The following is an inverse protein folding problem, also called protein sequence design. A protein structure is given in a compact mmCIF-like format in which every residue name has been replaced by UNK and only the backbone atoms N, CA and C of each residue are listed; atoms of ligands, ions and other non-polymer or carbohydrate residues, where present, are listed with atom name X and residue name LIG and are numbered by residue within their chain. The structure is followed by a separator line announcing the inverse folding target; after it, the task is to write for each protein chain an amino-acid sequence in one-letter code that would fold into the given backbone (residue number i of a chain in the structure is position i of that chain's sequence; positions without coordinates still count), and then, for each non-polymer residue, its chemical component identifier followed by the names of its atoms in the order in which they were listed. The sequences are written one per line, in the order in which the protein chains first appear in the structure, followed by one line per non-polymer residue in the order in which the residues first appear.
data_IF_886217197327
#
_entry.id   IF_886217197327
#
_cell.length_a   1.000
_cell.length_b   1.000
_cell.length_c   1.000
_cell.angle_alpha   90.00
_cell.angle_beta   90.00
_cell.angle_gamma   90.00
#
_symmetry.space_group_name_H-M   'P 1'
#
loop_
_entity.id
_entity.type
_entity.pdbx_description
1 polymer ?
#
# COMPACT_ATOMS: atom_id res chain seq x y z
N UNK A 1 -10.63 5.96 -5.84
CA UNK A 1 -11.47 6.62 -5.42
C UNK A 1 -13.09 5.46 -5.59
N UNK A 2 -13.62 5.06 -4.75
CA UNK A 2 -14.95 4.80 -4.71
C UNK A 2 -15.57 4.80 -3.52
N UNK A 3 -16.80 4.82 -3.45
CA UNK A 3 -17.58 5.08 -2.29
C UNK A 3 -17.55 3.95 -0.87
N UNK A 4 -17.09 2.77 -0.97
CA UNK A 4 -15.99 2.10 0.07
C UNK A 4 -17.33 1.05 0.72
N UNK A 5 -18.50 1.04 0.06
CA UNK A 5 -19.73 0.11 1.01
C UNK A 5 -19.37 -1.31 0.48
N UNK A 6 -18.75 -1.82 0.05
CA UNK A 6 -17.77 -3.45 0.53
C UNK A 6 -17.06 -2.94 1.64
N UNK A 7 -16.81 -2.31 2.44
CA UNK A 7 -15.99 -1.69 4.00
C UNK A 7 -16.56 -1.69 5.24
N UNK A 8 -18.29 -1.70 5.27
CA UNK A 8 -19.48 -1.29 5.77
C UNK A 8 -19.02 -2.32 7.27
N UNK A 9 -18.52 -3.60 6.95
CA UNK A 9 -18.56 -4.48 8.96
C UNK A 9 -17.09 -3.99 9.13
N UNK A 10 -16.41 -2.71 8.47
CA UNK A 10 -15.24 -2.24 9.20
C UNK A 10 -14.94 -1.32 9.62
N UNK A 11 -15.70 -0.51 8.77
CA UNK A 11 -16.01 1.20 8.66
C UNK A 11 -17.60 1.81 9.49
N UNK A 12 -17.69 1.22 10.63
CA UNK A 12 -19.32 1.52 10.88
C UNK A 12 -19.79 3.08 10.76
N UNK A 13 -18.29 4.37 11.04
CA UNK A 13 -18.50 5.72 10.60
C UNK A 13 -19.60 5.71 9.08
N UNK A 14 -19.42 4.48 8.02
CA UNK A 14 -19.91 4.91 6.63
C UNK A 14 -21.57 4.52 6.83
N UNK A 15 -22.14 4.29 7.82
CA UNK A 15 -23.30 3.58 7.50
C UNK A 15 -24.34 4.81 7.49
N UNK A 16 -23.79 5.52 8.65
CA UNK A 16 -24.81 6.95 8.43
C UNK A 16 -24.57 7.76 7.05
N UNK A 17 -23.56 7.74 6.53
CA UNK A 17 -23.40 8.63 5.24
C UNK A 17 -23.67 8.13 3.89
N UNK A 18 -23.44 6.63 3.85
CA UNK A 18 -24.06 5.86 2.88
C UNK A 18 -25.42 6.46 1.96
N UNK A 19 -25.07 6.82 1.16
CA UNK A 19 -26.73 6.84 0.01
C UNK A 19 -26.06 6.13 -1.46
N UNK A 20 -27.15 5.92 -2.38
CA UNK A 20 -27.46 5.42 -3.62
C UNK A 20 -26.55 6.71 -4.41
N UNK A 21 -26.16 7.58 -4.14
CA UNK A 21 -25.74 8.67 -5.00
C UNK A 21 -24.28 8.69 -4.87
N UNK A 22 -23.16 8.24 -3.81
CA UNK A 22 -21.89 8.62 -3.35
C UNK A 22 -21.58 7.57 -4.63
N UNK A 23 -21.77 6.52 -4.74
CA UNK A 23 -21.05 5.57 -5.98
C UNK A 23 -20.79 6.32 -7.35
N UNK A 24 -22.37 6.91 -7.51
CA UNK A 24 -23.17 7.43 -8.92
C UNK A 24 -22.37 8.52 -9.37
N UNK A 25 -21.85 9.78 -7.81
CA UNK A 25 -20.95 10.43 -8.35
C UNK A 25 -19.36 10.96 -8.49
N UNK A 26 -19.06 9.20 -8.50
CA UNK A 26 -17.52 9.07 -8.50
C UNK A 26 -17.17 8.39 -9.61
N UNK A 27 -18.43 7.67 -10.50
CA UNK A 27 -18.59 6.99 -11.90
C UNK A 27 -17.45 7.85 -12.89
N UNK A 28 -18.02 8.55 -13.44
CA UNK A 28 -17.41 9.73 -14.37
C UNK A 28 -15.42 9.76 -13.70
N UNK A 29 -15.39 10.05 -12.17
CA UNK A 29 -13.81 10.37 -11.68
C UNK A 29 -13.26 9.12 -11.91
N UNK A 30 -13.73 7.93 -11.80
CA UNK A 30 -12.82 6.66 -11.67
C UNK A 30 -12.75 6.19 -13.54
N UNK A 31 -13.72 6.46 -13.93
CA UNK A 31 -13.60 6.56 -15.71
C UNK A 31 -12.54 7.50 -15.88
N UNK A 32 -12.22 8.68 -15.78
CA UNK A 32 -11.12 9.28 -16.47
C UNK A 32 -9.85 8.70 -15.36
N UNK A 33 -9.70 8.15 -14.61
CA UNK A 33 -8.91 7.46 -13.60
C UNK A 33 -8.15 6.26 -14.04
N UNK A 34 -9.44 5.15 -14.48
CA UNK A 34 -8.51 4.05 -15.04
C UNK A 34 -8.29 4.05 -16.88
N UNK A 35 -8.92 4.66 -17.37
CA UNK A 35 -8.42 5.86 -18.93
C UNK A 35 -6.79 6.05 -18.58
N UNK A 36 -6.78 6.77 -17.36
CA UNK A 36 -5.16 7.29 -17.48
C UNK A 36 -4.80 6.55 -17.30
N UNK A 37 -4.66 5.27 -16.40
CA UNK A 37 -4.05 4.57 -16.25
C UNK A 37 -3.48 2.95 -17.76
N UNK A 38 -4.81 3.00 -18.39
CA UNK A 38 -4.70 2.59 -19.46
C UNK A 38 -4.22 3.20 -20.28
N UNK A 39 -4.11 4.69 -20.67
CA UNK A 39 -2.69 4.97 -21.51
C UNK A 39 -1.37 5.11 -21.17
N UNK A 40 -1.34 4.76 -19.66
CA UNK A 40 0.04 4.76 -19.27
C UNK A 40 0.89 3.09 -19.52
N UNK A 41 -0.44 2.18 -20.13
CA UNK A 41 0.49 0.33 -20.31
C UNK A 41 0.57 0.11 -21.80
N UNK A 42 2.01 -0.22 -21.73
CA UNK A 42 2.32 -0.82 -23.18
C UNK A 42 1.97 -1.88 -23.28
N UNK A 43 1.73 -2.18 -24.78
CA UNK A 43 1.28 -3.70 -25.30
C UNK A 43 1.82 -4.53 -24.22
N UNK A 44 0.93 -5.59 -24.16
CA UNK A 44 1.05 -6.99 -23.54
C UNK A 44 1.36 -6.41 -22.37
N UNK A 45 0.97 -5.51 -21.57
CA UNK A 45 1.06 -5.05 -20.03
C UNK A 45 -0.66 -5.03 -19.61
N UNK A 46 -0.30 -5.25 -18.25
CA UNK A 46 -1.85 -5.79 -17.88
C UNK A 46 -2.68 -4.39 -16.73
N UNK A 47 -3.60 -4.02 -17.01
CA UNK A 47 -3.90 -2.87 -16.19
C UNK A 47 -4.89 -3.27 -15.32
N UNK A 48 -4.64 -3.72 -14.16
CA UNK A 48 -6.01 -3.85 -12.74
C UNK A 48 -6.59 -2.74 -11.94
N UNK A 49 -7.73 -2.63 -12.70
CA UNK A 49 -9.11 -2.27 -11.64
C UNK A 49 -9.80 -2.45 -10.54
N UNK A 50 -9.69 -2.11 -9.54
CA UNK A 50 -10.47 -2.50 -8.53
C UNK A 50 -11.09 -1.56 -7.22
N UNK A 51 -11.95 -1.94 -6.76
CA UNK A 51 -12.65 -0.80 -5.73
C UNK A 51 -13.11 -1.86 -4.38
N UNK A 52 -12.95 -0.89 -3.37
CA UNK A 52 -13.58 -1.83 -2.08
C UNK A 52 -15.65 -1.21 -2.25
N UNK A 53 -15.70 -1.27 -3.22
CA UNK A 53 -17.74 -1.05 -3.50
C UNK A 53 -18.06 -2.55 -4.09
N UNK A 54 -19.42 -2.41 -3.84
CA UNK A 54 -20.37 -3.41 -4.58
C UNK A 54 -21.05 -3.38 -5.36
N UNK A 55 -21.32 -1.33 -5.77
CA UNK A 55 -22.14 -0.94 -6.79
C UNK A 55 -21.69 -1.02 -8.05
N UNK A 56 -22.56 -1.94 -8.91
CA UNK A 56 -22.25 -2.01 -10.33
C UNK A 56 -22.10 -0.40 -11.13
N UNK A 57 -22.47 0.74 -10.51
CA UNK A 57 -21.89 1.52 -10.99
C UNK A 57 -20.41 2.13 -11.13
N UNK A 58 -19.67 1.67 -9.94
CA UNK A 58 -18.73 1.94 -9.71
C UNK A 58 -17.66 0.59 -9.81
N UNK A 59 -18.19 -0.48 -10.78
CA UNK A 59 -17.50 -1.49 -11.04
C UNK A 59 -17.55 -1.95 -12.40
N UNK A 60 -18.75 -2.86 -12.76
CA UNK A 60 -18.91 -3.45 -14.35
C UNK A 60 -18.83 -2.05 -15.36
N UNK A 61 -19.85 -1.14 -14.77
CA UNK A 61 -20.26 0.26 -15.51
C UNK A 61 -18.85 0.83 -15.86
N UNK A 62 -17.94 1.31 -15.14
CA UNK A 62 -17.15 1.95 -14.95
C UNK A 62 -16.14 1.20 -16.37
N UNK A 63 -15.96 -0.01 -15.67
CA UNK A 63 -14.75 -1.18 -16.94
C UNK A 63 -15.24 -1.50 -18.26
N UNK A 64 -16.49 -1.52 -18.17
CA UNK A 64 -17.41 -1.17 -19.49
C UNK A 64 -17.40 -0.06 -20.51
N UNK A 65 -17.57 1.04 -19.45
CA UNK A 65 -17.42 2.58 -20.37
C UNK A 65 -16.07 2.57 -20.65
N UNK A 66 -15.00 2.35 -20.25
CA UNK A 66 -13.56 2.20 -20.21
C UNK A 66 -13.20 1.63 -21.80
N UNK A 67 -13.66 0.06 -21.41
CA UNK A 67 -13.12 -0.69 -22.65
C UNK A 67 -13.98 0.07 -23.90
N UNK A 68 -15.21 0.28 -24.23
CA UNK A 68 -15.86 0.83 -25.12
C UNK A 68 -15.17 2.49 -25.67
N UNK A 69 -14.46 2.90 -24.81
CA UNK A 69 -13.91 4.30 -25.15
C UNK A 69 -12.00 3.74 -25.63
N UNK A 70 -11.48 2.49 -25.18
CA UNK A 70 -10.11 1.81 -25.80
C UNK A 70 -10.36 1.64 -27.08
N UNK A 71 -11.94 1.10 -27.73
CA UNK A 71 -11.93 0.79 -29.27
C UNK A 71 -10.73 -0.21 -29.13
N UNK A 72 -11.77 -1.71 -28.16
CA UNK A 72 -10.63 -2.78 -28.36
C UNK A 72 -9.25 -2.51 -28.41
N UNK A 73 -8.36 -1.77 -27.59
CA UNK A 73 -6.88 -2.08 -27.71
C UNK A 73 -6.86 -2.45 -26.25
N UNK A 74 -8.05 -2.76 -25.28
CA UNK A 74 -8.31 -3.81 -24.65
C UNK A 74 -8.96 -4.79 -24.36
N UNK A 75 -8.79 -6.03 -23.64
CA UNK A 75 -9.56 -7.31 -23.38
C UNK A 75 -9.50 -7.27 -21.97
N UNK A 76 -11.02 -7.93 -21.62
CA UNK A 76 -10.77 -8.84 -19.81
C UNK A 76 -9.99 -9.78 -19.97
N UNK A 77 -9.36 -10.22 -19.60
CA UNK A 77 -8.56 -11.43 -19.12
C UNK A 77 -9.62 -11.90 -17.74
N UNK A 78 -9.62 -13.55 -17.77
CA UNK A 78 -9.77 -14.49 -16.61
C UNK A 78 -9.01 -13.97 -15.47
N UNK A 79 -9.04 -13.66 -14.64
CA UNK A 79 -7.84 -13.54 -13.31
C UNK A 79 -7.84 -15.08 -12.62
N UNK A 80 -9.12 -15.72 -12.34
CA UNK A 80 -9.17 -17.39 -11.74
C UNK A 80 -7.65 -17.86 -11.49
N UNK A 81 -7.43 -18.58 -12.68
CA UNK A 81 -5.69 -18.95 -12.65
C UNK A 81 -4.76 -18.37 -11.70
N UNK A 82 -4.88 -16.83 -11.87
CA UNK A 82 -3.37 -16.27 -10.98
C UNK A 82 -3.39 -16.32 -9.55
N UNK A 83 -5.03 -16.97 -9.33
CA UNK A 83 -5.62 -16.90 -7.53
C UNK A 83 -6.13 -17.75 -7.31
N UNK A 84 -5.59 -19.29 -7.30
CA UNK A 84 -5.76 -20.37 -6.80
C UNK A 84 -6.79 -20.25 -5.50
N UNK A 85 -7.43 -20.74 -4.95
CA UNK A 85 -8.53 -20.98 -3.70
C UNK A 85 -9.27 -19.14 -3.41
N UNK A 86 -9.33 -18.46 -4.28
CA UNK A 86 -10.24 -16.93 -4.03
C UNK A 86 -11.44 -17.41 -4.56
N UNK A 87 -12.03 -17.73 -3.50
CA UNK A 87 -14.17 -17.75 -4.16
C UNK A 87 -14.60 -15.94 -4.02
N UNK A 88 -14.71 -16.30 -5.85
CA UNK A 88 -15.81 -15.10 -6.11
C UNK A 88 -16.40 -15.28 -6.85
N UNK A 89 -17.63 -14.70 -6.95
CA UNK A 89 -18.54 -14.51 -8.13
C UNK A 89 -18.36 -13.59 -9.03
N UNK A 90 -18.88 -14.31 -10.60
CA UNK A 90 -18.46 -13.21 -12.06
C UNK A 90 -19.30 -12.29 -11.82
N UNK A 91 -18.40 -11.26 -12.32
CA UNK A 91 -19.10 -9.77 -13.18
C UNK A 91 -20.66 -10.22 -13.21
N UNK A 92 -21.65 -8.41 -12.88
CA UNK A 92 -23.21 -8.79 -12.92
C UNK A 92 -23.08 -8.82 -14.86
N UNK A 93 -24.09 -9.14 -15.44
CA UNK A 93 -24.34 -8.44 -16.50
C UNK A 93 -25.52 -7.64 -17.27
N UNK A 94 -26.23 -7.15 -15.93
CA UNK A 94 -27.29 -6.65 -15.46
C UNK A 94 -27.73 -5.85 -14.00
N UNK A 95 -28.21 -4.67 -14.27
CA UNK A 95 -28.50 -4.11 -13.11
C UNK A 95 -29.82 -3.22 -13.22
N UNK A 96 -30.00 -2.42 -11.95
CA UNK A 96 -30.57 -1.06 -12.18
C UNK A 96 -30.13 0.02 -10.92
N UNK A 97 -30.48 1.16 -11.01
CA UNK A 97 -29.67 2.19 -10.32
C UNK A 97 -31.24 2.44 -9.52
N UNK A 98 -30.66 3.04 -8.11
CA UNK A 98 -32.01 3.53 -7.27
C UNK A 98 -31.93 4.84 -6.84
N UNK A 99 -32.87 5.98 -6.87
CA UNK A 99 -32.37 7.20 -6.14
C UNK A 99 -32.31 7.69 -4.75
N UNK A 100 -32.35 8.07 -4.71
CA UNK A 100 -31.20 8.82 -3.23
C UNK A 100 -32.31 8.59 -1.91
N UNK A 101 -33.80 8.66 -2.33
CA UNK A 101 -34.70 8.57 -1.31
C UNK A 101 -34.80 7.13 -0.97
N UNK A 102 -34.74 6.05 -1.81
CA UNK A 102 -34.48 4.76 -2.32
C UNK A 102 -36.36 4.07 -2.59
N UNK A 103 -37.11 4.88 -3.46
CA UNK A 103 -37.92 5.07 -3.55
C UNK A 103 -38.49 4.23 -5.21
N UNK A 104 -37.22 4.76 -6.17
CA UNK A 104 -37.58 4.84 -7.16
C UNK A 104 -36.38 3.91 -7.89
N UNK A 105 -36.94 2.84 -8.81
CA UNK A 105 -36.01 2.42 -9.11
C UNK A 105 -36.06 2.89 -11.15
N UNK A 106 -34.35 2.90 -11.49
CA UNK A 106 -34.19 3.69 -12.75
C UNK A 106 -33.53 1.86 -13.87
N UNK A 107 -34.09 1.77 -14.79
CA UNK A 107 -33.49 1.02 -15.63
C UNK A 107 -32.27 0.87 -16.51
N UNK A 108 -33.50 2.41 -16.86
CA UNK A 108 -32.50 3.14 -18.48
C UNK A 108 -32.02 4.88 -18.20
N UNK A 109 -31.56 5.36 -19.29
CA UNK A 109 -31.51 6.37 -19.20
C UNK A 109 -32.37 7.29 -19.30
N UNK A 110 -33.41 7.04 -19.88
CA UNK A 110 -34.51 7.62 -20.24
C UNK A 110 -35.57 7.29 -19.30
N UNK A 111 -35.66 6.53 -18.50
CA UNK A 111 -36.10 6.75 -17.03
C UNK A 111 -35.60 7.82 -16.52
N UNK A 112 -33.99 8.01 -16.09
CA UNK A 112 -33.48 8.73 -15.45
C UNK A 112 -33.80 9.79 -15.72
N UNK A 113 -33.72 10.22 -16.79
CA UNK A 113 -34.13 11.29 -17.39
C UNK A 113 -36.07 12.16 -17.17
N UNK A 114 -36.68 10.77 -17.28
CA UNK A 114 -37.95 11.31 -17.18
C UNK A 114 -37.88 11.39 -15.66
N UNK A 115 -37.53 10.85 -14.57
CA UNK A 115 -37.21 11.62 -13.01
C UNK A 115 -36.60 12.58 -13.01
N UNK A 116 -35.36 12.65 -13.62
CA UNK A 116 -34.88 14.32 -13.06
C UNK A 116 -35.78 15.32 -13.75
N UNK A 117 -36.39 14.99 -14.60
CA UNK A 117 -37.37 16.04 -14.91
C UNK A 117 -38.54 16.51 -14.19
N UNK A 118 -38.96 15.27 -13.34
CA UNK A 118 -40.10 15.39 -12.33
C UNK A 118 -39.67 15.91 -11.05
N UNK A 119 -38.43 15.84 -10.49
CA UNK A 119 -38.09 16.14 -9.74
C UNK A 119 -36.71 16.85 -9.04
N UNK A 120 -36.89 18.28 -9.78
CA UNK A 120 -35.54 19.30 -9.86
C UNK A 120 -34.77 19.49 -8.54
N UNK A 121 -35.59 19.10 -7.17
CA UNK A 121 -34.92 19.34 -5.95
C UNK A 121 -33.77 18.04 -6.23
N UNK A 122 -33.51 17.18 -7.41
CA UNK A 122 -32.98 16.05 -6.70
C UNK A 122 -31.19 16.26 -7.67
N UNK A 123 -31.08 17.27 -8.23
CA UNK A 123 -30.03 18.20 -8.98
C UNK A 123 -28.86 16.95 -9.52
N UNK A 124 -29.16 15.43 -9.33
CA UNK A 124 -27.87 14.58 -9.92
C UNK A 124 -28.26 14.38 -11.39
N UNK A 125 -27.23 14.27 -12.10
CA UNK A 125 -27.40 14.01 -13.24
C UNK A 125 -27.02 12.46 -13.90
N UNK A 126 -27.94 11.89 -13.91
CA UNK A 126 -27.11 10.28 -14.38
C UNK A 126 -26.73 10.29 -15.77
N UNK A 127 -25.57 9.57 -15.82
CA UNK A 127 -25.23 9.35 -17.24
C UNK A 127 -25.25 7.95 -18.02
N UNK A 128 -25.36 7.65 -19.07
CA UNK A 128 -25.74 6.54 -19.95
C UNK A 128 -25.05 5.35 -19.61
N UNK A 129 -23.19 5.67 -19.19
CA UNK A 129 -22.51 5.00 -18.72
C UNK A 129 -23.28 4.30 -17.28
N UNK A 130 -23.58 5.03 -17.00
CA UNK A 130 -23.96 3.83 -15.32
C UNK A 130 -25.08 2.77 -15.56
N UNK A 131 -25.65 2.86 -16.65
CA UNK A 131 -26.68 1.93 -17.00
C UNK A 131 -25.53 0.73 -17.44
N UNK A 132 -26.67 -0.65 -17.43
CA UNK A 132 -26.09 -1.93 -18.49
C UNK A 132 -26.72 -2.21 -19.62
N UNK A 133 -25.57 -2.11 -21.01
CA UNK A 133 -25.89 -2.51 -22.07
C UNK A 133 -25.95 -4.08 -22.10
N UNK A 134 -26.22 -4.89 -21.78
CA UNK A 134 -26.43 -6.77 -22.12
C UNK A 134 -25.36 -7.43 -23.25
N UNK A 135 -25.46 -6.64 -24.34
CA UNK A 135 -25.06 -6.72 -25.19
C UNK A 135 -23.76 -6.31 -25.42
N UNK A 136 -23.43 -4.74 -25.18
CA UNK A 136 -21.71 -5.01 -24.97
C UNK A 136 -21.00 -5.53 -23.69
N UNK A 137 -21.87 -5.72 -22.85
CA UNK A 137 -21.08 -6.24 -21.43
C UNK A 137 -20.71 -7.74 -21.89
N UNK A 138 -21.75 -8.63 -23.00
CA UNK A 138 -21.30 -10.07 -23.63
C UNK A 138 -20.18 -9.57 -24.14
N UNK A 139 -20.14 -8.94 -25.20
CA UNK A 139 -19.40 -8.52 -26.33
C UNK A 139 -17.44 -8.72 -25.62
N UNK A 140 -17.84 -7.26 -24.38
CA UNK A 140 -16.54 -7.41 -23.62
C UNK A 140 -16.33 -8.49 -22.46
N UNK A 141 -16.95 -9.66 -22.55
CA UNK A 141 -16.85 -10.84 -21.47
C UNK A 141 -16.82 -9.89 -20.14
N UNK A 142 -17.55 -9.62 -19.78
CA UNK A 142 -17.23 -8.93 -18.26
C UNK A 142 -17.72 -9.83 -16.79
N UNK A 143 -17.88 -11.05 -17.11
CA UNK A 143 -18.41 -12.06 -16.72
C UNK A 143 -16.82 -12.38 -15.87
N UNK A 144 -15.70 -11.88 -17.06
CA UNK A 144 -14.30 -11.90 -16.83
C UNK A 144 -14.00 -11.10 -14.72
N UNK A 145 -15.08 -10.30 -15.16
CA UNK A 145 -14.64 -9.76 -13.83
C UNK A 145 -14.90 -10.56 -12.53
N UNK A 146 -14.41 -10.09 -11.13
CA UNK A 146 -14.54 -10.73 -9.88
C UNK A 146 -15.21 -9.93 -8.95
N UNK A 147 -16.17 -10.50 -8.23
CA UNK A 147 -16.70 -9.82 -7.06
C UNK A 147 -16.29 -10.51 -5.80
N UNK A 148 -15.77 -9.99 -4.93
CA UNK A 148 -15.36 -10.77 -3.52
C UNK A 148 -16.52 -10.45 -2.83
N UNK A 149 -17.82 -11.34 -2.29
CA UNK A 149 -18.73 -11.06 -1.63
C UNK A 149 -18.46 -11.07 0.36
N UNK A 150 -18.81 -10.46 0.99
CA UNK A 150 -18.68 -10.74 2.17
C UNK A 150 -19.20 -12.18 2.56
N UNK A 151 -20.23 -12.64 2.37
CA UNK A 151 -21.54 -13.44 2.57
C UNK A 151 -20.73 -14.94 2.11
N UNK A 152 -19.60 -14.98 0.88
CA UNK A 152 -19.32 -16.21 0.47
C UNK A 152 -17.79 -16.64 1.31
N UNK A 153 -16.88 -15.88 1.91
CA UNK A 153 -15.46 -16.30 2.28
C UNK A 153 -15.36 -15.48 3.72
N UNK A 154 -16.12 -14.79 4.52
CA UNK A 154 -16.01 -13.85 5.54
C UNK A 154 -14.90 -12.61 5.29
N UNK A 155 -15.33 -12.43 4.34
CA UNK A 155 -14.36 -10.80 3.88
C UNK A 155 -15.03 -9.80 3.76
N UNK A 156 -14.06 -9.01 3.41
CA UNK A 156 -15.22 -7.41 3.21
C UNK A 156 -15.72 -7.73 1.86
N UNK A 157 -16.57 -6.33 0.97
CA UNK A 157 -16.53 -6.67 -0.51
C UNK A 157 -16.08 -5.84 -1.00
N UNK A 158 -15.13 -6.74 -2.23
CA UNK A 158 -14.61 -6.25 -3.43
C UNK A 158 -14.97 -6.08 -4.85
N UNK A 159 -14.43 -5.72 -5.42
CA UNK A 159 -14.47 -5.37 -7.11
C UNK A 159 -12.60 -5.65 -7.65
N UNK A 160 -12.75 -6.57 -9.07
CA UNK A 160 -11.84 -6.58 -9.42
C UNK A 160 -12.20 -7.24 -11.10
N UNK A 161 -11.13 -6.24 -11.99
CA UNK A 161 -11.26 -6.50 -13.29
C UNK A 161 -10.03 -6.26 -13.72
N UNK A 162 -9.43 -7.41 -14.40
CA UNK A 162 -7.97 -7.31 -15.02
C UNK A 162 -8.02 -7.31 -16.62
N UNK A 163 -7.47 -6.71 -17.12
CA UNK A 163 -7.50 -5.91 -18.76
C UNK A 163 -5.91 -5.97 -19.43
N UNK A 164 -5.50 -6.91 -19.85
CA UNK A 164 -4.65 -6.98 -21.28
C UNK A 164 -4.68 -5.77 -22.04
N UNK A 165 -4.03 -5.41 -22.39
CA UNK A 165 -3.16 -4.10 -23.46
C UNK A 165 -2.58 -4.54 -24.70
N UNK A 166 -3.95 -5.26 -25.90
CA UNK A 166 -3.45 -5.71 -26.42
C UNK A 166 -2.49 -4.62 -27.97
N UNK A 167 -2.78 -3.18 -28.36
CA UNK A 167 -1.92 -2.75 -28.81
C UNK A 167 -1.64 -1.41 -27.99
N UNK A 168 -0.80 -0.33 -28.43
CA UNK A 168 -0.26 0.76 -27.71
C UNK A 168 -1.59 1.73 -27.91
N UNK A 169 -2.25 2.14 -26.64
CA UNK A 169 -3.11 3.24 -26.55
C UNK A 169 -2.70 4.37 -26.60
N UNK A 170 -3.07 4.68 -27.60
CA UNK A 170 -2.59 6.38 -28.62
C UNK A 170 -3.25 7.47 -27.59
N UNK A 171 -2.23 8.17 -26.48
CA UNK A 171 -2.49 9.24 -25.79
C UNK A 171 -3.06 10.11 -26.88
N UNK A 172 -4.09 11.10 -26.58
CA UNK A 172 -3.84 12.70 -27.74
C UNK A 172 -2.88 13.20 -26.89
N UNK A 173 -1.90 13.96 -27.83
CA UNK A 173 -1.09 14.81 -27.79
C UNK A 173 -1.55 15.42 -26.98
N UNK A 174 -1.26 15.53 -25.14
CA UNK A 174 -1.54 16.57 -24.47
C UNK A 174 -0.81 17.44 -24.76
N UNK A 175 -0.97 19.22 -24.84
CA UNK A 175 -0.17 19.95 -25.09
C UNK A 175 0.61 19.73 -23.60
N UNK A 176 1.68 20.49 -23.74
CA UNK A 176 2.72 20.94 -23.03
C UNK A 176 2.44 22.20 -22.19
N UNK A 177 1.60 21.96 -20.78
CA UNK A 177 1.26 22.33 -19.56
C UNK A 177 2.28 22.59 -18.93
N UNK A 178 3.47 23.76 -18.70
CA UNK A 178 4.29 24.14 -18.27
C UNK A 178 3.54 24.39 -16.97
N UNK A 179 3.70 23.38 -15.66
CA UNK A 179 3.52 23.85 -14.65
C UNK A 179 4.70 24.70 -14.02
N UNK A 180 3.71 25.97 -13.68
CA UNK A 180 4.71 27.00 -13.38
C UNK A 180 5.04 26.71 -12.06
N UNK A 181 6.21 26.89 -11.73
CA UNK A 181 6.59 26.25 -10.25
C UNK A 181 6.56 27.61 -9.58
N UNK A 182 5.30 27.27 -8.62
CA UNK A 182 5.46 28.24 -7.45
C UNK A 182 5.64 27.21 -6.46
N UNK A 183 6.92 27.78 -5.97
CA UNK A 183 7.92 27.02 -4.98
C UNK A 183 9.41 26.56 -4.88
N UNK A 184 10.09 27.41 -4.61
CA UNK A 184 11.55 26.56 -4.80
C UNK A 184 11.25 25.09 -3.98
N UNK A 185 10.82 23.83 -4.39
CA UNK A 185 11.25 22.50 -4.10
C UNK A 185 12.32 22.23 -4.62
N UNK A 186 13.52 21.59 -4.27
CA UNK A 186 14.64 21.25 -4.55
C UNK A 186 13.87 19.65 -5.73
N UNK A 187 14.35 19.42 -7.03
CA UNK A 187 14.02 17.85 -7.39
C UNK A 187 14.53 17.33 -6.59
N UNK A 188 14.96 15.72 -6.82
CA UNK A 188 15.90 14.65 -7.03
C UNK A 188 16.44 14.94 -7.51
N UNK A 189 17.83 14.88 -7.71
CA UNK A 189 18.68 14.47 -8.81
C UNK A 189 19.88 13.51 -8.44
N UNK A 190 20.55 13.29 -9.67
CA UNK A 190 21.68 11.92 -9.05
C UNK A 190 23.02 12.71 -8.40
N UNK A 191 23.52 11.94 -7.81
CA UNK A 191 24.54 12.11 -6.94
C UNK A 191 25.47 12.84 -7.96
N UNK A 192 26.26 13.98 -7.59
CA UNK A 192 27.69 14.38 -8.76
C UNK A 192 28.92 14.01 -8.60
N UNK A 193 29.65 13.42 -8.94
CA UNK A 193 30.87 12.42 -9.51
C UNK A 193 31.13 12.32 -8.29
N UNK A 194 31.72 13.21 -7.34
CA UNK A 194 32.43 13.46 -6.31
C UNK A 194 32.10 12.86 -4.66
N UNK A 195 30.69 13.06 -5.03
CA UNK A 195 29.84 12.76 -3.64
C UNK A 195 29.36 11.16 -3.75
N UNK A 196 29.21 10.52 -5.37
CA UNK A 196 29.73 9.65 -5.05
C UNK A 196 31.04 8.47 -5.06
N UNK A 197 32.03 9.42 -5.16
CA UNK A 197 33.57 8.59 -4.72
C UNK A 197 33.46 8.80 -3.00
N UNK A 198 32.89 9.64 -2.48
CA UNK A 198 33.05 10.03 -1.20
C UNK A 198 31.71 9.19 0.09
N UNK A 199 30.37 8.33 -0.70
CA UNK A 199 29.65 7.63 -0.57
C UNK A 199 30.80 6.29 -0.29
N UNK A 200 30.74 6.65 -1.07
CA UNK A 200 31.57 4.81 -1.47
C UNK A 200 33.01 4.10 -0.81
N UNK A 201 33.48 5.62 -0.16
CA UNK A 201 34.83 5.45 0.78
C UNK A 201 34.21 5.37 1.93
N UNK A 202 33.41 6.40 2.25
CA UNK A 202 32.14 6.39 3.75
C UNK A 202 31.77 5.09 4.37
N UNK A 203 31.06 4.45 3.09
CA UNK A 203 30.80 2.95 3.80
C UNK A 203 31.49 1.83 3.06
N UNK A 204 32.50 2.06 2.55
CA UNK A 204 33.30 1.13 1.97
C UNK A 204 32.60 0.14 1.08
N UNK A 205 31.96 0.84 0.58
CA UNK A 205 31.40 0.24 -0.83
C UNK A 205 31.78 -0.39 -2.02
N UNK A 206 31.32 -1.65 -2.38
CA UNK A 206 32.37 -2.11 -3.55
C UNK A 206 32.60 -1.25 -4.99
N UNK A 207 33.58 -1.91 -5.72
CA UNK A 207 33.52 -0.96 -7.15
C UNK A 207 32.66 -1.05 -8.19
N UNK A 208 31.31 -2.26 -7.64
CA UNK A 208 30.81 -2.37 -8.74
C UNK A 208 29.42 -2.28 -8.12
N UNK A 209 29.25 -1.27 -6.99
CA UNK A 209 28.07 -0.96 -6.51
C UNK A 209 27.29 0.33 -7.27
N UNK A 210 26.51 0.30 -7.56
CA UNK A 210 25.44 1.25 -8.81
C UNK A 210 25.13 2.28 -8.65
N UNK A 211 26.37 3.05 -8.12
CA UNK A 211 26.38 4.67 -7.80
C UNK A 211 25.35 5.33 -8.03
N UNK A 212 25.38 5.76 -9.81
CA UNK A 212 24.68 6.67 -10.79
C UNK A 212 23.34 6.53 -10.16
N UNK A 213 22.85 5.30 -9.71
CA UNK A 213 21.01 4.84 -9.13
C UNK A 213 20.93 5.50 -8.02
N UNK A 214 21.93 6.05 -6.97
CA UNK A 214 21.95 7.18 -6.26
C UNK A 214 21.25 8.51 -6.49
N UNK A 215 20.27 8.83 -5.23
CA UNK A 215 19.22 10.39 -5.77
C UNK A 215 19.70 10.64 -4.25
N UNK A 216 20.00 12.05 -4.47
CA UNK A 216 19.62 13.25 -3.60
C UNK A 216 18.73 14.44 -3.67
N UNK A 217 17.82 14.93 -2.84
CA UNK A 217 17.39 16.27 -2.87
C UNK A 217 18.32 17.44 -2.95
N UNK A 218 19.37 17.37 -1.91
CA UNK A 218 20.63 18.00 -1.77
C UNK A 218 22.01 17.61 -1.24
N UNK A 219 23.02 17.73 -2.05
CA UNK A 219 24.10 17.33 -1.96
C UNK A 219 24.41 18.33 -0.57
N UNK A 220 24.52 19.41 0.10
CA UNK A 220 24.49 20.56 1.25
C UNK A 220 23.47 20.59 2.46
N UNK A 221 22.83 18.87 2.15
CA UNK A 221 21.58 18.85 3.50
C UNK A 221 22.14 19.00 5.16
N UNK A 222 22.17 20.03 5.43
CA UNK A 222 22.17 19.20 7.32
C UNK A 222 22.11 18.24 7.57
N UNK A 223 21.53 17.19 7.46
CA UNK A 223 20.90 15.64 7.63
C UNK A 223 21.05 15.48 6.17
N UNK A 224 21.95 14.90 5.50
CA UNK A 224 21.93 14.17 4.09
C UNK A 224 21.48 12.37 3.99
N UNK A 225 20.58 12.98 3.26
CA UNK A 225 19.61 11.47 3.06
C UNK A 225 19.65 11.40 1.79
N UNK A 226 19.86 9.90 1.34
CA UNK A 226 20.88 9.54 0.19
C UNK A 226 19.74 7.95 0.11
N UNK A 227 18.80 7.71 -1.63
CA UNK A 227 17.92 7.16 -2.22
C UNK A 227 18.55 6.68 -3.18
N UNK A 228 18.31 4.77 -3.44
CA UNK A 228 18.74 4.02 -4.28
C UNK A 228 17.05 4.04 -5.05
N UNK A 229 17.33 4.30 -6.09
CA UNK A 229 15.95 4.28 -7.29
C UNK A 229 16.57 2.98 -8.56
N UNK A 230 16.05 2.26 -8.81
CA UNK A 230 15.99 1.46 -9.53
C UNK A 230 16.59 1.94 -11.42
N UNK A 231 16.79 1.82 -11.97
CA UNK A 231 16.90 2.06 -13.63
C UNK A 231 15.54 2.36 -14.47
N UNK A 232 14.62 2.13 -13.94
CA UNK A 232 13.26 2.57 -14.16
C UNK A 232 12.76 3.93 -13.80
N UNK A 233 12.99 3.79 -12.41
CA UNK A 233 13.32 5.13 -11.70
C UNK A 233 13.82 6.25 -12.19
N UNK A 234 15.24 5.70 -12.29
CA UNK A 234 15.89 6.89 -12.86
C UNK A 234 15.65 7.48 -14.23
N UNK A 235 15.19 6.83 -15.19
CA UNK A 235 14.72 7.29 -16.55
C UNK A 235 13.72 8.01 -16.59
N UNK A 236 12.71 7.78 -15.21
CA UNK A 236 11.19 8.65 -15.23
C UNK A 236 11.61 9.92 -14.58
N UNK A 237 12.26 9.98 -13.19
CA UNK A 237 12.60 10.91 -12.85
C UNK A 237 12.70 12.18 -13.00
N UNK A 238 13.03 12.68 -14.18
CA UNK A 238 13.68 13.96 -14.56
C UNK A 238 12.18 14.64 -15.30
N UNK A 239 11.22 13.79 -15.84
CA UNK A 239 10.30 13.72 -16.23
C UNK A 239 8.64 14.27 -15.11
N UNK A 240 9.32 14.13 -14.31
CA UNK A 240 7.71 13.89 -12.72
C UNK A 240 8.01 15.17 -12.18
N UNK A 241 9.16 15.89 -12.18
CA UNK A 241 9.86 17.53 -11.97
C UNK A 241 9.33 17.43 -10.18
N UNK A 242 8.94 18.84 -9.11
CA UNK A 242 9.73 19.03 -7.96
C UNK A 242 8.71 18.14 -6.67
N UNK A 243 7.41 17.86 -7.39
CA UNK A 243 5.73 17.25 -6.66
C UNK A 243 6.89 15.94 -6.27
N UNK A 244 7.35 15.42 -6.79
CA UNK A 244 7.99 13.95 -6.54
C UNK A 244 8.68 14.05 -4.74
N UNK A 245 7.68 13.02 -3.72
CA UNK A 245 7.59 13.16 -2.26
C UNK A 245 8.79 12.33 -1.83
N UNK A 246 9.05 11.05 -3.01
CA UNK A 246 10.29 10.10 -2.67
C UNK A 246 10.71 9.29 -3.77
N UNK A 247 12.00 9.17 -3.86
CA UNK A 247 12.56 7.96 -5.02
C UNK A 247 12.83 7.02 -4.49
N UNK A 248 12.83 5.86 -4.89
CA UNK A 248 13.24 4.32 -4.62
C UNK A 248 12.98 4.64 -2.83
N UNK A 249 14.71 3.44 -2.79
CA UNK A 249 14.39 3.88 -0.99
C UNK A 249 15.55 4.86 0.20
N UNK A 250 15.35 4.90 0.98
CA UNK A 250 16.37 5.67 1.51
C UNK A 250 17.30 4.75 1.84
N UNK A 251 18.47 4.37 1.70
CA UNK A 251 19.37 3.73 1.79
C UNK A 251 20.51 4.32 2.62
N UNK A 252 20.72 5.19 2.35
CA UNK A 252 21.99 6.03 3.60
C UNK A 252 21.27 7.52 4.10
N UNK A 253 22.15 7.41 5.28
CA UNK A 253 21.82 8.93 6.07
C UNK A 253 22.98 9.27 6.78
N UNK A 254 23.12 10.65 6.80
CA UNK A 254 24.19 10.86 8.10
C UNK A 254 23.81 10.97 9.26
N UNK A 255 25.06 10.36 10.29
CA UNK A 255 24.72 10.57 11.86
C UNK A 255 25.82 11.72 11.99
N UNK A 256 26.32 12.30 11.42
CA UNK A 256 26.68 13.67 11.71
C UNK A 256 26.41 14.89 10.78
N UNK A 257 26.02 16.15 11.30
CA UNK A 257 25.17 17.09 10.49
C UNK A 257 26.04 17.83 9.77
N UNK A 258 25.83 18.23 8.40
CA UNK A 258 26.65 18.69 7.12
C UNK A 258 28.01 17.66 7.08
N UNK A 259 27.71 16.62 6.78
CA UNK A 259 28.45 15.20 6.46
C UNK A 259 28.01 15.30 5.33
N UNK A 260 29.02 14.60 4.46
CA UNK A 260 29.18 13.25 3.53
C UNK A 260 29.88 12.17 3.54
N UNK A 261 30.40 12.06 4.63
CA UNK A 261 31.56 10.93 4.91
C UNK A 261 31.34 10.12 6.04
N UNK A 262 30.19 11.21 6.80
CA UNK A 262 29.90 9.81 8.28
C UNK A 262 28.46 9.30 7.59
N UNK A 263 28.19 8.69 7.37
CA UNK A 263 27.45 7.97 6.26
C UNK A 263 27.03 6.61 6.97
N UNK A 264 25.53 6.07 7.41
CA UNK A 264 25.40 5.10 7.84
C UNK A 264 24.23 4.59 6.92
N UNK A 265 23.62 2.95 7.07
CA UNK A 265 22.82 2.22 6.27
C UNK A 265 21.29 2.81 6.86
N UNK A 266 20.37 2.74 6.02
CA UNK A 266 19.07 3.15 6.94
C UNK A 266 18.32 1.83 6.72
N UNK A 267 17.55 1.69 8.42
CA UNK A 267 16.62 0.51 8.63
C UNK A 267 15.88 0.14 7.03
N UNK A 268 15.21 1.47 6.77
CA UNK A 268 14.19 0.95 5.72
C UNK A 268 14.10 0.91 4.29
N UNK A 269 15.79 1.18 4.17
CA UNK A 269 16.44 0.73 2.61
C UNK A 269 17.47 -0.60 2.72
N UNK A 270 17.61 -1.00 4.15
CA UNK A 270 18.62 -2.37 3.97
C UNK A 270 18.19 -3.49 3.26
N UNK A 271 16.87 -4.00 2.99
CA UNK A 271 17.11 -4.83 2.17
C UNK A 271 17.28 -4.86 0.52
N UNK A 272 17.03 -3.43 0.46
CA UNK A 272 17.37 -2.69 -0.86
C UNK A 272 19.20 -3.47 -1.78
N UNK A 273 19.53 -2.83 -0.37
CA UNK A 273 20.83 -3.11 -0.35
C UNK A 273 21.51 -4.25 -0.42
N UNK A 274 20.60 -5.16 0.39
CA UNK A 274 21.66 -6.77 0.66
C UNK A 274 21.72 -6.99 -1.00
N UNK A 275 20.92 -7.06 -1.81
CA UNK A 275 21.23 -7.76 -3.20
C UNK A 275 22.54 -6.73 -3.80
N UNK A 276 22.87 -6.02 -2.94
CA UNK A 276 23.94 -4.98 -4.05
C UNK A 276 25.49 -4.91 -2.87
N UNK A 277 25.38 -5.84 -1.68
CA UNK A 277 26.53 -5.83 -0.70
C UNK A 277 27.20 -7.02 -1.36
N UNK A 278 28.59 -7.29 -0.78
CA UNK A 278 29.00 -8.54 -0.85
C UNK A 278 28.99 -9.41 0.35
N UNK A 279 28.85 -10.69 0.43
CA UNK A 279 28.87 -11.45 1.76
C UNK A 279 29.18 -10.72 2.95
N UNK A 280 30.27 -10.29 3.19
CA UNK A 280 31.40 -9.62 4.14
C UNK A 280 30.43 -8.99 4.87
N UNK A 281 29.38 -8.06 4.44
CA UNK A 281 28.86 -6.89 4.66
C UNK A 281 27.38 -7.46 5.37
N UNK A 282 27.12 -9.03 5.69
CA UNK A 282 26.00 -10.02 6.03
C UNK A 282 26.84 -10.81 7.18
N UNK A 283 26.21 -10.65 8.43
CA UNK A 283 26.40 -11.24 9.79
C UNK A 283 24.50 -11.82 9.92
N UNK A 284 25.46 -13.29 9.59
CA UNK A 284 24.05 -14.11 10.30
C UNK A 284 23.70 -14.07 11.81
N UNK A 285 23.12 -13.88 12.45
CA UNK A 285 22.46 -13.66 13.68
C UNK A 285 21.18 -14.73 14.07
N UNK A 286 20.59 -15.26 15.02
CA UNK A 286 19.61 -15.64 15.67
C UNK A 286 18.50 -15.14 15.92
N UNK A 287 17.19 -15.27 16.20
CA UNK A 287 16.07 -14.44 16.83
C UNK A 287 16.54 -14.12 17.96
N UNK A 288 17.00 -14.66 19.01
CA UNK A 288 17.32 -14.17 20.20
C UNK A 288 18.16 -12.93 20.38
N UNK A 289 19.08 -12.70 19.83
CA UNK A 289 20.09 -11.40 19.29
C UNK A 289 19.60 -10.46 18.75
N UNK A 290 18.49 -10.59 18.08
CA UNK A 290 17.65 -9.86 17.48
C UNK A 290 16.67 -9.05 18.70
N UNK A 291 15.97 -9.55 19.59
CA UNK A 291 15.42 -9.20 21.05
C UNK A 291 16.55 -8.89 21.85
N UNK A 292 18.07 -9.19 21.50
CA UNK A 292 18.41 -8.44 22.78
C UNK A 292 19.26 -7.02 22.03
N UNK A 293 19.52 -6.78 20.45
CA UNK A 293 19.69 -5.61 19.80
C UNK A 293 18.69 -4.83 20.04
N UNK A 294 17.10 -5.33 20.38
CA UNK A 294 15.66 -4.24 20.65
C UNK A 294 16.21 -3.37 21.79
N UNK A 295 16.56 -4.08 22.82
CA UNK A 295 16.77 -3.42 24.01
C UNK A 295 18.07 -2.53 24.67
N UNK A 296 19.00 -2.72 23.44
CA UNK A 296 19.92 -1.89 23.67
C UNK A 296 21.25 -2.32 22.74
N UNK A 297 22.44 -1.72 22.82
CA UNK A 297 23.67 -1.75 22.55
C UNK A 297 24.46 -3.44 22.81
N UNK A 298 25.04 -4.08 22.36
CA UNK A 298 25.70 -5.07 22.76
C UNK A 298 27.33 -4.89 22.23
N UNK A 299 28.08 -5.66 22.88
CA UNK A 299 29.92 -5.24 22.94
C UNK A 299 30.02 -6.62 21.67
N UNK A 300 30.82 -6.13 20.97
CA UNK A 300 30.97 -6.95 20.27
C UNK A 300 32.00 -7.85 19.99
N UNK A 301 32.13 -8.88 21.64
CA UNK A 301 32.41 -9.70 21.78
C UNK A 301 31.83 -11.01 22.11
N UNK A 302 30.44 -10.10 22.00
CA UNK A 302 29.12 -11.07 22.24
C UNK A 302 28.37 -11.48 20.78
N UNK A 303 28.83 -10.93 19.60
CA UNK A 303 28.59 -11.36 18.35
C UNK A 303 29.42 -11.77 17.62
N UNK A 304 28.91 -12.61 16.48
CA UNK A 304 29.65 -13.14 15.42
C UNK A 304 30.30 -12.52 14.72
N UNK A 305 31.64 -12.94 13.88
CA UNK A 305 32.65 -12.56 13.16
C UNK A 305 31.89 -11.33 12.72
N UNK A 306 31.98 -9.85 13.19
CA UNK A 306 31.64 -8.51 12.60
C UNK A 306 32.70 -7.73 11.29
N UNK A 307 32.21 -7.74 10.19
CA UNK A 307 33.12 -6.89 9.35
C UNK A 307 34.00 -5.67 9.96
N UNK A 308 34.89 -5.21 9.08
CA UNK A 308 35.62 -4.12 9.57
C UNK A 308 34.46 -2.01 9.29
N UNK A 309 33.88 -2.86 8.48
CA UNK A 309 32.68 -1.89 8.13
C UNK A 309 32.61 -1.01 9.22
N UNK A 310 32.49 0.27 9.16
CA UNK A 310 31.22 0.53 10.33
C UNK A 310 29.77 0.68 10.08
N UNK A 311 29.21 0.72 9.11
CA UNK A 311 27.98 0.26 8.71
C UNK A 311 28.06 -1.31 8.49
N UNK A 312 26.84 -2.25 8.62
CA UNK A 312 26.56 -3.31 8.06
C UNK A 312 25.30 -4.20 8.14
N UNK A 313 24.89 -4.87 7.77
CA UNK A 313 23.58 -5.99 7.90
C UNK A 313 23.43 -7.22 8.32
N UNK A 314 22.83 -7.09 10.00
CA UNK A 314 22.33 -8.30 10.01
C UNK A 314 20.79 -9.15 9.59
N UNK A 315 21.03 -10.42 9.80
CA UNK A 315 20.15 -11.04 8.78
C UNK A 315 19.94 -12.33 10.11
N UNK A 316 18.42 -12.86 10.47
CA UNK A 316 17.54 -13.52 11.01
C UNK A 316 16.88 -13.78 10.51
N UNK A 317 17.01 -15.63 10.31
CA UNK A 317 15.68 -16.16 9.78
C UNK A 317 14.45 -16.04 10.28
N UNK A 318 13.30 -15.96 10.41
CA UNK A 318 12.25 -15.81 11.15
C UNK A 318 11.35 -17.06 10.24
N UNK A 319 10.24 -17.51 11.22
CA UNK A 319 9.59 -18.77 11.42
C UNK A 319 8.34 -18.21 10.13
N UNK A 320 7.84 -17.19 10.38
CA UNK A 320 6.66 -16.57 9.49
C UNK A 320 7.36 -15.72 8.17
N UNK A 321 8.45 -14.89 8.40
CA UNK A 321 8.77 -14.19 7.37
C UNK A 321 9.98 -14.66 6.73
N UNK A 322 10.93 -15.47 6.76
CA UNK A 322 12.11 -16.23 6.58
C UNK A 322 12.99 -14.95 6.85
N UNK A 323 13.72 -14.90 5.96
CA UNK A 323 14.94 -13.85 6.31
C UNK A 323 14.56 -12.36 5.98
N UNK A 324 14.67 -11.79 7.48
CA UNK A 324 14.70 -9.61 8.28
C UNK A 324 16.14 -9.93 8.02
N UNK A 325 16.42 -8.57 7.77
CA UNK A 325 17.57 -7.79 7.60
C UNK A 325 17.66 -6.35 8.19
N UNK A 326 18.61 -6.25 9.23
CA UNK A 326 18.50 -5.15 10.17
C UNK A 326 19.43 -4.21 9.89
N UNK A 327 19.56 -2.63 10.20
CA UNK A 327 20.74 -1.92 9.85
C UNK A 327 22.00 -2.28 11.03
N UNK A 328 23.03 -2.30 11.12
CA UNK A 328 23.71 -2.55 11.78
C UNK A 328 24.82 -1.43 11.84
N UNK A 329 25.20 -1.06 12.96
CA UNK A 329 26.61 0.26 13.20
C UNK A 329 27.52 -0.19 14.50
N UNK A 330 28.87 -0.24 13.86
CA UNK A 330 29.73 0.10 15.12
C UNK A 330 29.52 1.51 15.94
N UNK A 331 29.10 1.19 17.26
CA UNK A 331 28.78 2.70 18.54
C UNK A 331 30.51 2.61 18.80
N UNK A 332 30.37 3.64 19.85
CA UNK A 332 31.98 3.78 20.55
C UNK A 332 31.94 2.93 21.67
N UNK A 333 33.13 2.92 22.19
CA UNK A 333 33.29 2.09 22.95
C UNK A 333 33.23 0.38 22.61
N UNK A 334 33.75 0.09 21.30
CA UNK A 334 33.46 -1.41 20.93
C UNK A 334 31.91 -2.07 21.18
N UNK A 335 31.12 -1.18 21.33
CA UNK A 335 29.57 -1.95 21.20
C UNK A 335 28.92 -1.73 19.91
N UNK A 336 27.77 -2.68 19.37
CA UNK A 336 27.57 -2.61 18.13
C UNK A 336 25.81 -1.89 18.38
N UNK A 337 25.56 -0.70 17.54
CA UNK A 337 24.20 -0.62 17.51
C UNK A 337 23.21 -1.35 16.71
N UNK A 338 21.81 -1.77 16.55
CA UNK A 338 21.17 -2.20 15.34
C UNK A 338 19.65 -1.30 15.64
N UNK A 339 19.31 -1.31 14.11
CA UNK A 339 18.01 -0.34 13.76
C UNK A 339 16.88 -1.28 13.98
N UNK A 340 16.63 -1.96 14.78
CA UNK A 340 15.29 -3.38 14.94
C UNK A 340 13.48 -2.36 14.90
N UNK A 341 13.13 -2.60 14.14
CA UNK A 341 11.74 -2.60 14.27
C UNK A 341 10.78 -2.98 15.03
N UNK A 342 9.30 -2.65 15.77
CA UNK A 342 8.91 -3.57 16.19
C UNK A 342 8.58 -4.52 15.57
N UNK A 343 7.91 -4.55 14.64
CA UNK A 343 7.61 -5.82 13.32
C UNK A 343 8.29 -6.79 13.45
N UNK A 344 9.96 -6.79 13.87
CA UNK A 344 11.20 -7.28 13.57
C UNK A 344 11.09 -7.88 15.43
N UNK A 345 11.05 -7.32 15.85
CA UNK A 345 10.75 -8.05 17.72
C UNK A 345 9.73 -8.88 17.53
N UNK A 346 8.28 -8.78 17.04
CA UNK A 346 7.31 -9.40 16.61
C UNK A 346 7.50 -10.96 16.76
N UNK A 347 7.77 -10.78 14.75
CA UNK A 347 8.64 -12.12 14.17
C UNK A 347 9.69 -12.51 15.09
N UNK A 348 10.81 -12.31 16.12
CA UNK A 348 11.25 -12.65 16.68
C UNK A 348 10.90 -13.61 18.39
N UNK A 349 9.94 -13.11 18.39
CA UNK A 349 9.21 -13.16 19.60
C UNK A 349 8.14 -15.01 19.20
N UNK A 350 7.86 -14.55 18.24
CA UNK A 350 7.00 -15.74 17.09
C UNK A 350 7.44 -16.80 17.01
N UNK A 351 8.82 -16.60 16.20
CA UNK A 351 9.79 -17.71 16.29
C UNK A 351 10.49 -18.38 17.26
N UNK A 352 10.34 -17.68 18.48
CA UNK A 352 10.75 -17.92 19.74
C UNK A 352 9.86 -18.99 20.87
N UNK A 353 8.56 -18.75 19.89
CA UNK A 353 7.48 -19.26 20.83
C UNK A 353 7.14 -18.32 21.67
N UNK A 354 7.73 -17.15 22.16
CA UNK A 354 7.29 -15.78 23.28
C UNK A 354 6.54 -15.41 22.71
N UNK A 355 5.36 -15.11 24.15
CA UNK A 355 4.61 -13.92 24.40
C UNK A 355 4.52 -12.18 23.85
N UNK A 356 3.39 -12.39 22.76
CA UNK A 356 3.23 -11.04 22.25
C UNK A 356 3.09 -9.97 22.55
N UNK A 357 2.54 -10.01 24.08
CA UNK A 357 2.22 -9.10 25.18
C UNK A 357 2.73 -9.11 26.26
N UNK A 358 3.15 -8.42 26.76
CA UNK A 358 4.29 -8.65 27.80
C UNK A 358 2.75 -8.68 29.14
N UNK A 359 2.50 -9.92 29.53
CA UNK A 359 1.95 -9.89 30.32
C UNK A 359 1.80 -8.49 31.70
N UNK A 360 1.33 -7.53 31.86
CA UNK A 360 1.24 -6.72 33.08
C UNK A 360 0.86 -7.67 34.44
N UNK A 361 1.85 -7.98 35.35
CA UNK A 361 2.26 -8.66 36.64
C UNK A 361 1.33 -7.75 37.57
N UNK A 362 0.92 -6.61 37.41
CA UNK A 362 0.23 -5.64 38.16
C UNK A 362 -1.25 -6.18 38.02
N UNK A 363 -1.30 -6.53 36.86
CA UNK A 363 -3.07 -7.44 36.83
C UNK A 363 -3.74 -8.39 37.48
N UNK A 364 -2.71 -9.27 37.79
CA UNK A 364 -2.93 -10.02 38.38
C UNK A 364 -2.98 -10.30 39.48
N UNK A 365 -2.77 -9.54 40.10
CA UNK A 365 -2.97 -8.94 41.44
C UNK A 365 -4.53 -8.67 41.98
N UNK A 366 -5.17 -7.84 41.18
CA UNK A 366 -6.61 -7.41 41.65
C UNK A 366 -7.82 -8.99 41.29
N UNK A 367 -7.58 -10.23 40.30
CA UNK A 367 -7.72 -10.98 40.11
C UNK A 367 -8.54 -11.80 41.72
N UNK A 368 -7.70 -11.97 42.90
CA UNK A 368 -7.93 -12.43 43.72
C UNK A 368 -8.11 -12.02 45.05
N UNK A 369 -9.05 -10.45 44.71
CA UNK A 369 -9.80 -9.69 45.84
C UNK A 369 -11.42 -9.49 45.27
N UNK A 370 -11.52 -10.44 44.60
CA UNK A 370 -12.93 -10.58 44.19
C UNK A 370 -13.91 -11.56 44.74
N UNK A 371 -13.00 -13.10 45.34
CA UNK A 371 -13.14 -14.15 46.17
C UNK A 371 -13.32 -13.65 47.64
N UNK A 372 -14.29 -13.09 48.13
CA UNK A 372 -15.14 -12.89 49.35
C UNK A 372 -15.75 -11.80 49.63
N UNK A 373 -17.13 -12.02 49.42
CA UNK A 373 -18.61 -11.78 50.29
C UNK A 373 -19.58 -12.51 49.61
N UNK A 374 -20.10 -12.91 50.72
CA UNK A 374 -20.97 -14.02 50.98
C UNK A 374 -22.26 -13.86 50.32
N UNK A 375 -23.18 -14.91 49.77
CA UNK A 375 -24.88 -14.79 49.91
C UNK A 375 -26.12 -14.10 50.71
N UNK A 376 -26.49 -13.37 49.86
CA UNK A 376 -27.58 -12.60 51.20
C UNK A 376 -28.61 -13.81 50.87
N UNK A 377 -29.40 -13.49 52.27
CA UNK A 377 -30.08 -14.53 52.97
C UNK A 377 -31.75 -14.58 51.86
N UNK A 378 -32.16 -15.16 52.13
CA UNK A 378 -33.81 -15.57 51.69
C UNK A 378 -34.72 -15.09 52.50
N UNK A 379 -35.90 -14.27 52.32
CA UNK A 379 -36.88 -13.80 53.22
C UNK A 379 -37.81 -14.14 52.17
N UNK A 380 -38.79 -15.16 53.05
CA UNK A 380 -40.23 -15.44 53.11
C UNK A 380 -41.22 -14.09 53.74
N UNK A 381 -42.18 -13.92 53.30
CA UNK A 381 -43.22 -12.78 52.81
C UNK A 381 -43.76 -12.65 54.39
N UNK A 382 -44.73 -11.53 54.74
CA UNK A 382 -45.88 -11.11 55.41
C UNK A 382 -46.60 -9.80 55.05
N UNK A 383 -48.03 -9.55 55.20
CA UNK A 383 -48.85 -8.97 54.68
C UNK A 383 -48.88 -7.40 55.44
N UNK A 384 -49.30 -6.69 54.87
CA UNK A 384 -50.48 -5.65 55.73
C UNK A 384 -50.75 -4.18 55.10
N UNK A 385 -51.74 -4.05 55.20
CA UNK A 385 -52.14 -2.59 54.52
C UNK A 385 -52.12 -1.99 53.40
#
# INVERSE_FOLDING_TARGET
MCSGDGTLRKSVDMWSRWNTLLGANLHSTQIRVLLRGMMLCKKGGIVVYSTCSLNPVEDEAVVSECLAQSKNTFRLIDPTPLVPGLVAAPGLKDWSLLTRDLTTRLHTMEEAQAFAARDARNGFSYVASMFPNSARLQEQNIHHTRRVLPHLQDTGGFFVAVMECLEEYLTPTAASTSFSSHGKSETFKPLSPLLQEEVRAALSLPAAFPGGQLFVRNETAREQKIYFANKAVCAVLPKLGPRVAHVGAKVFESYVKYSNDKLRFCAEGVGVLVPLLPPPFIVEIDPEMVLQLSRGKLGAASLPQLPPNHSFVFKANMAVAGAVYIAAERAGLGQIAAKVADWQVTLAKLTLGQPLVEGNEEAAVDANRVEGDGEPPVVEGGENE
#
